data_IF_789727880592
#
_entry.id   IF_789727880592
#
_cell.length_a   1.000
_cell.length_b   1.000
_cell.length_c   1.000
_cell.angle_alpha   90.00
_cell.angle_beta   90.00
_cell.angle_gamma   90.00
#
_symmetry.space_group_name_H-M   'P 1'
#
loop_
_entity.id
_entity.type
_entity.pdbx_description
1 polymer ?
#
# COMPACT_ATOMS: atom_id res chain seq x y z
N UNK A 1 12.27 16.34 23.25
CA UNK A 1 12.91 15.75 21.97
C UNK A 1 12.91 17.31 21.21
N UNK A 2 13.81 17.53 20.90
CA UNK A 2 13.75 18.53 19.41
C UNK A 2 13.74 18.06 18.40
N UNK A 3 12.82 18.63 17.41
CA UNK A 3 12.38 18.68 16.25
C UNK A 3 13.75 18.97 15.10
N UNK A 4 14.89 18.72 14.98
CA UNK A 4 15.90 19.23 14.62
C UNK A 4 16.56 18.03 13.46
N UNK A 5 15.94 17.82 12.44
CA UNK A 5 16.83 17.22 11.24
C UNK A 5 16.29 16.09 10.98
N UNK A 6 15.08 15.59 10.75
CA UNK A 6 13.89 14.42 10.42
C UNK A 6 14.39 14.18 9.11
N UNK A 7 15.81 13.00 9.01
CA UNK A 7 15.75 12.74 7.86
C UNK A 7 15.05 11.49 7.21
N UNK A 8 14.64 11.31 6.15
CA UNK A 8 13.65 10.49 4.99
C UNK A 8 13.89 8.94 5.74
N UNK A 9 12.67 8.08 5.93
CA UNK A 9 12.47 7.35 6.98
C UNK A 9 12.85 7.01 8.38
N UNK A 10 12.59 8.61 8.96
CA UNK A 10 12.21 8.64 10.74
C UNK A 10 11.38 8.35 10.95
N UNK A 11 11.01 8.24 12.36
CA UNK A 11 9.67 7.74 13.11
C UNK A 11 9.44 9.25 13.93
N UNK A 12 8.52 9.94 13.36
CA UNK A 12 7.86 11.03 13.82
C UNK A 12 6.92 10.57 15.56
N UNK A 13 6.14 9.85 15.25
CA UNK A 13 5.62 9.09 16.43
C UNK A 13 5.78 7.85 16.39
N UNK A 14 5.59 7.31 17.97
CA UNK A 14 5.92 5.81 17.82
C UNK A 14 4.87 5.85 19.18
N UNK A 15 3.60 5.29 18.80
CA UNK A 15 2.30 4.92 19.88
C UNK A 15 2.81 3.32 20.20
N UNK A 16 3.34 3.08 21.63
CA UNK A 16 3.07 2.18 22.08
C UNK A 16 1.95 0.95 21.78
N UNK A 17 1.88 -0.30 22.23
CA UNK A 17 0.62 -1.11 21.42
C UNK A 17 -0.11 -1.47 22.88
N UNK A 18 -1.31 -1.36 23.07
CA UNK A 18 -2.31 -1.45 24.18
C UNK A 18 -1.59 -2.78 25.16
N UNK A 19 -1.46 -3.57 24.45
CA UNK A 19 -1.00 -5.14 25.08
C UNK A 19 -2.40 -5.99 26.17
N UNK A 20 -3.39 -5.69 25.55
CA UNK A 20 -4.72 -6.49 26.27
C UNK A 20 -4.38 -7.55 26.05
N UNK A 21 -4.67 -7.88 27.63
CA UNK A 21 -4.69 -9.29 27.90
C UNK A 21 -5.83 -10.46 27.25
N UNK A 22 -6.94 -9.83 27.41
CA UNK A 22 -8.50 -10.06 26.61
C UNK A 22 -8.18 -10.26 25.40
N UNK A 23 -7.44 -9.56 24.73
CA UNK A 23 -6.88 -9.98 23.48
C UNK A 23 -6.27 -11.14 23.09
N UNK A 24 -5.32 -11.05 23.94
CA UNK A 24 -4.49 -12.60 23.79
C UNK A 24 -5.02 -13.70 23.86
N UNK A 25 -6.00 -13.69 25.39
CA UNK A 25 -7.02 -14.88 25.46
C UNK A 25 -7.62 -14.94 24.35
N UNK A 26 -8.79 -14.44 23.28
CA UNK A 26 -9.27 -14.48 22.35
C UNK A 26 -8.56 -15.11 21.16
N UNK A 27 -7.27 -14.18 21.00
CA UNK A 27 -6.40 -15.26 20.02
C UNK A 27 -6.32 -16.46 20.20
N UNK A 28 -5.74 -16.74 21.71
CA UNK A 28 -5.77 -18.45 21.85
C UNK A 28 -6.98 -19.07 21.71
N UNK A 29 -7.81 -18.49 22.22
CA UNK A 29 -9.43 -19.69 21.94
C UNK A 29 -9.65 -19.23 20.03
N UNK A 30 -9.67 -18.49 19.42
CA UNK A 30 -9.70 -18.83 18.13
C UNK A 30 -8.67 -19.73 17.77
N UNK A 31 -7.30 -19.49 17.51
CA UNK A 31 -6.69 -20.56 16.99
C UNK A 31 -7.00 -21.86 17.65
N UNK A 32 -7.61 -22.39 19.01
CA UNK A 32 -7.90 -23.71 18.96
C UNK A 32 -8.70 -23.98 17.91
N UNK A 33 -10.09 -23.13 17.87
CA UNK A 33 -11.03 -23.01 16.75
C UNK A 33 -10.43 -23.10 15.63
N UNK A 34 -9.82 -22.46 14.97
CA UNK A 34 -8.83 -22.73 14.03
C UNK A 34 -7.99 -24.23 13.78
N UNK A 35 -7.26 -24.74 14.65
CA UNK A 35 -6.91 -26.01 14.59
C UNK A 35 -8.07 -27.22 14.50
N UNK A 36 -9.13 -27.11 15.34
CA UNK A 36 -10.51 -28.06 15.29
C UNK A 36 -11.06 -27.81 13.49
N UNK A 37 -10.92 -26.35 13.28
CA UNK A 37 -11.81 -26.45 11.74
C UNK A 37 -10.61 -26.73 10.52
N UNK A 38 -9.57 -26.53 10.70
CA UNK A 38 -8.57 -27.47 9.68
C UNK A 38 -8.18 -28.34 10.07
N UNK A 39 -8.47 -29.19 11.10
CA UNK A 39 -8.68 -30.06 11.37
C UNK A 39 -9.56 -31.18 10.86
N UNK A 40 -10.78 -30.81 10.23
CA UNK A 40 -12.07 -31.45 10.44
C UNK A 40 -12.23 -31.01 8.99
N UNK A 41 -11.22 -29.98 8.09
CA UNK A 41 -11.33 -30.15 6.97
C UNK A 41 -10.06 -30.91 6.19
N UNK A 42 -9.44 -31.01 6.76
CA UNK A 42 -7.92 -32.05 6.05
C UNK A 42 -9.14 -33.56 6.37
N UNK A 43 -9.52 -33.68 7.35
CA UNK A 43 -10.33 -35.19 7.55
C UNK A 43 -11.50 -35.04 6.51
N UNK A 44 -12.24 -34.28 6.79
CA UNK A 44 -13.25 -34.41 4.99
C UNK A 44 -12.43 -34.92 3.63
N UNK A 45 -11.39 -34.01 3.51
CA UNK A 45 -10.69 -34.23 2.27
C UNK A 45 -10.26 -35.17 2.20
N UNK A 46 -9.82 -35.78 2.92
CA UNK A 46 -9.33 -37.25 3.20
C UNK A 46 -9.85 -37.85 3.26
N UNK A 47 -10.89 -38.12 3.49
CA UNK A 47 -12.49 -38.90 4.13
C UNK A 47 -13.22 -38.65 2.59
N UNK A 48 -13.42 -38.40 1.23
CA UNK A 48 -13.79 -38.11 0.15
C UNK A 48 -15.05 -37.19 0.36
N UNK A 49 -15.08 -36.39 1.08
CA UNK A 49 -16.51 -35.02 1.35
C UNK A 49 -16.86 -34.61 0.03
N UNK A 50 -15.54 -34.01 -0.45
CA UNK A 50 -15.60 -33.35 -1.53
C UNK A 50 -15.86 -33.80 -2.58
N UNK A 51 -16.51 -35.18 -2.58
CA UNK A 51 -16.67 -36.13 -3.90
C UNK A 51 -18.18 -36.00 -4.12
N UNK A 52 -18.97 -35.13 -3.66
CA UNK A 52 -20.34 -35.66 -3.78
C UNK A 52 -20.66 -33.64 -4.17
N UNK A 53 -21.36 -33.20 -4.75
CA UNK A 53 -21.58 -31.98 -5.24
C UNK A 53 -21.94 -31.21 -3.89
N UNK A 54 -22.90 -31.36 -2.94
CA UNK A 54 -23.29 -31.71 -1.66
C UNK A 54 -22.15 -31.44 -0.09
N UNK A 55 -21.34 -32.08 -0.66
CA UNK A 55 -20.05 -32.32 0.40
C UNK A 55 -18.97 -30.93 -0.19
N UNK A 56 -18.98 -30.96 -1.29
CA UNK A 56 -17.61 -30.19 -1.86
C UNK A 56 -18.26 -28.45 -1.42
N UNK A 57 -19.78 -28.20 -1.58
CA UNK A 57 -20.20 -26.76 -0.85
C UNK A 57 -19.87 -27.03 0.20
N UNK A 58 -20.25 -27.60 1.12
CA UNK A 58 -19.92 -27.72 2.11
C UNK A 58 -18.27 -27.74 3.04
N UNK A 59 -17.56 -28.24 2.33
CA UNK A 59 -15.90 -28.19 2.50
C UNK A 59 -15.45 -26.76 2.10
N UNK A 60 -16.53 -26.20 0.71
CA UNK A 60 -15.90 -24.57 0.79
C UNK A 60 -16.81 -23.52 1.73
N UNK A 61 -17.34 -24.01 2.24
CA UNK A 61 -18.39 -23.54 3.61
C UNK A 61 -17.44 -23.20 4.48
N UNK A 62 -16.52 -24.32 5.03
CA UNK A 62 -15.75 -24.60 6.11
C UNK A 62 -14.32 -23.99 5.45
N UNK A 63 -14.09 -24.30 4.69
CA UNK A 63 -12.76 -23.14 3.56
C UNK A 63 -13.07 -21.69 4.27
N UNK A 64 -14.10 -21.23 4.08
CA UNK A 64 -14.46 -19.37 4.25
C UNK A 64 -14.66 -19.50 5.58
N UNK A 65 -15.21 -19.77 6.38
CA UNK A 65 -15.17 -20.23 8.01
C UNK A 65 -13.08 -20.09 8.31
N UNK A 66 -12.99 -21.03 7.91
CA UNK A 66 -11.21 -20.71 8.33
C UNK A 66 -10.33 -19.53 8.37
N UNK A 67 -11.15 -19.01 6.68
CA UNK A 67 -10.52 -17.67 6.49
C UNK A 67 -10.48 -16.64 7.13
N UNK A 68 -12.10 -16.93 7.98
CA UNK A 68 -12.71 -15.97 8.49
C UNK A 68 -11.91 -15.83 9.95
N UNK A 69 -12.01 -17.20 10.23
CA UNK A 69 -11.47 -17.17 12.01
C UNK A 69 -10.46 -16.64 11.97
N UNK A 70 -9.20 -17.04 10.95
CA UNK A 70 -7.92 -16.09 10.63
C UNK A 70 -8.02 -15.00 10.30
N UNK A 71 -8.71 -14.60 9.73
CA UNK A 71 -9.09 -12.87 9.62
C UNK A 71 -8.97 -12.22 11.11
N UNK A 72 -9.99 -12.98 11.94
CA UNK A 72 -10.44 -12.03 13.39
C UNK A 72 -9.14 -12.17 14.19
N UNK A 73 -7.90 -13.12 13.76
CA UNK A 73 -6.76 -13.50 14.55
C UNK A 73 -6.04 -12.18 14.42
N UNK A 74 -6.20 -12.71 12.87
CA UNK A 74 -4.90 -11.46 12.41
C UNK A 74 -5.72 -9.69 12.60
N UNK A 75 -6.61 -9.70 13.01
CA UNK A 75 -7.50 -8.12 12.85
C UNK A 75 -6.75 -7.69 14.32
N UNK A 76 -7.35 -8.81 15.51
CA UNK A 76 -7.12 -8.82 16.99
C UNK A 76 -5.55 -8.25 16.98
N UNK A 77 -5.11 -9.52 16.40
CA UNK A 77 -3.31 -8.88 16.56
C UNK A 77 -2.56 -7.67 15.79
N UNK A 78 -3.27 -7.79 14.72
CA UNK A 78 -3.00 -5.79 14.46
C UNK A 78 -3.64 -4.93 15.45
N UNK A 79 -4.58 -5.26 15.98
CA UNK A 79 -5.82 -3.49 16.88
C UNK A 79 -4.67 -3.84 18.15
N UNK A 80 -4.20 -4.95 18.78
CA UNK A 80 -3.88 -4.93 19.43
C UNK A 80 -2.36 -4.98 20.16
N UNK A 81 -1.41 -5.05 19.48
CA UNK A 81 0.09 -5.80 19.27
C UNK A 81 1.10 -5.22 18.69
N UNK A 82 0.29 -4.90 17.39
CA UNK A 82 1.50 -4.01 16.59
C UNK A 82 1.21 -2.33 16.69
N UNK A 83 2.12 -1.96 17.01
CA UNK A 83 2.53 -0.61 17.11
C UNK A 83 2.54 0.18 16.44
N UNK A 84 1.50 1.26 16.24
CA UNK A 84 1.43 2.27 15.02
C UNK A 84 2.36 3.66 15.07
N UNK A 85 3.24 3.52 13.89
CA UNK A 85 4.14 4.24 13.36
C UNK A 85 4.00 5.41 12.42
N UNK A 86 3.87 6.69 12.91
CA UNK A 86 3.86 7.64 11.85
C UNK A 86 5.55 7.67 11.58
N UNK A 87 5.66 7.20 10.10
CA UNK A 87 6.89 7.39 9.30
C UNK A 87 6.89 8.09 7.87
N UNK A 88 7.59 9.27 8.23
CA UNK A 88 7.76 10.49 6.78
C UNK A 88 8.06 9.10 5.79
N UNK A 89 7.44 9.20 5.16
CA UNK A 89 8.19 8.74 2.89
C UNK A 89 7.69 9.87 2.77
N UNK A 90 8.76 10.56 2.08
CA UNK A 90 9.34 11.14 0.68
C UNK A 90 8.71 10.54 -0.86
N UNK A 91 7.95 11.30 -1.37
CA UNK A 91 6.73 10.97 -2.28
C UNK A 91 7.63 10.90 -3.29
N UNK A 92 7.95 9.87 -4.58
CA UNK A 92 8.59 9.65 -5.72
C UNK A 92 8.35 10.70 -6.44
N UNK A 93 9.10 12.02 -6.92
CA UNK A 93 9.11 13.10 -7.89
C UNK A 93 8.62 12.93 -8.48
N UNK A 94 6.96 13.21 -9.21
CA UNK A 94 6.06 13.16 -10.18
C UNK A 94 6.44 14.23 -11.62
N UNK A 95 6.82 14.00 -12.55
CA UNK A 95 7.60 14.41 -13.42
C UNK A 95 6.60 16.50 -14.05
N UNK A 96 5.64 15.92 -13.16
CA UNK A 96 5.10 17.52 -13.03
C UNK A 96 5.55 18.39 -12.21
N UNK A 97 6.34 17.57 -11.19
CA UNK A 97 6.68 18.50 -10.32
C UNK A 97 8.35 18.81 -10.24
N UNK A 98 8.58 18.57 -11.45
CA UNK A 98 10.57 18.57 -12.40
C UNK A 98 10.73 20.20 -12.70
N UNK A 99 8.98 20.62 -13.65
CA UNK A 99 8.95 21.97 -14.38
C UNK A 99 8.39 23.05 -13.20
N UNK A 100 9.09 23.75 -12.14
CA UNK A 100 8.38 24.87 -11.21
C UNK A 100 7.93 26.25 -11.80
N UNK A 101 8.56 26.10 -13.04
CA UNK A 101 8.31 27.94 -13.71
C UNK A 101 7.18 27.18 -15.26
N UNK A 102 6.59 27.95 -15.68
CA UNK A 102 5.66 27.67 -16.97
C UNK A 102 6.28 27.77 -18.09
N UNK A 103 7.50 28.72 -17.82
CA UNK A 103 8.25 29.26 -18.75
C UNK A 103 9.21 28.17 -19.25
N UNK A 104 9.27 26.80 -18.33
CA UNK A 104 10.03 25.76 -18.89
C UNK A 104 9.39 24.85 -19.67
N UNK A 105 8.47 24.95 -19.87
CA UNK A 105 7.35 24.15 -20.54
C UNK A 105 7.78 23.49 -22.33
N UNK A 106 7.85 24.71 -22.99
CA UNK A 106 8.01 24.63 -24.27
C UNK A 106 9.52 24.25 -24.75
N UNK A 107 10.18 24.24 -23.55
CA UNK A 107 12.01 23.77 -23.19
C UNK A 107 12.49 24.88 -24.17
N UNK A 108 13.84 25.42 -24.19
CA UNK A 108 14.49 26.79 -24.43
C UNK A 108 14.66 26.23 -25.91
N UNK A 109 13.09 26.93 -26.77
CA UNK A 109 13.43 26.60 -28.30
C UNK A 109 14.45 27.73 -29.15
N UNK A 110 15.12 26.92 -29.61
CA UNK A 110 16.72 27.33 -30.06
C UNK A 110 16.37 27.79 -31.49
N UNK A 111 14.95 28.44 -31.60
CA UNK A 111 14.28 28.61 -33.26
C UNK A 111 14.66 30.47 -32.71
N UNK A 112 14.49 30.75 -31.60
CA UNK A 112 13.52 32.14 -31.57
C UNK A 112 14.70 33.55 -32.48
N UNK A 113 16.30 32.97 -32.20
CA UNK A 113 17.29 33.93 -32.71
C UNK A 113 17.06 33.37 -34.28
N UNK A 114 17.01 32.20 -34.96
CA UNK A 114 17.08 31.64 -37.03
C UNK A 114 16.47 32.40 -37.01
N UNK A 115 14.94 32.27 -37.14
CA UNK A 115 14.13 32.88 -37.81
C UNK A 115 13.99 34.39 -38.21
N UNK A 116 14.51 34.97 -37.02
CA UNK A 116 14.46 36.62 -37.51
C UNK A 116 16.29 36.72 -38.42
N UNK A 117 17.07 35.83 -37.77
CA UNK A 117 17.85 36.60 -39.70
C UNK A 117 17.69 35.80 -40.55
N UNK A 118 16.54 35.07 -41.08
CA UNK A 118 16.12 34.40 -42.19
C UNK A 118 15.22 35.44 -42.68
N UNK A 119 14.26 36.33 -42.55
CA UNK A 119 13.71 37.22 -42.44
C UNK A 119 14.43 38.57 -42.42
N UNK A 120 15.14 38.79 -42.32
CA UNK A 120 16.42 40.27 -42.27
C UNK A 120 17.42 39.65 -43.57
N UNK A 121 17.43 38.17 -43.86
CA UNK A 121 18.15 38.13 -44.91
C UNK A 121 17.09 38.23 -46.43
N UNK A 122 15.95 37.64 -46.57
CA UNK A 122 14.82 37.84 -47.70
C UNK A 122 14.46 39.24 -47.59
N UNK A 123 14.43 40.17 -46.31
CA UNK A 123 13.47 41.77 -46.88
C UNK A 123 14.35 42.39 -46.62
N UNK A 124 15.06 42.98 -47.55
CA UNK A 124 16.40 44.47 -47.10
C UNK A 124 15.73 45.88 -46.77
N UNK A 125 14.64 46.00 -46.86
CA UNK A 125 13.44 46.83 -46.72
C UNK A 125 13.05 46.95 -45.39
N UNK A 126 13.82 46.98 -44.12
CA UNK A 126 13.39 47.67 -42.78
C UNK A 126 13.54 49.25 -42.86
N UNK A 127 12.23 49.91 -42.57
CA UNK A 127 12.62 51.17 -42.50
C UNK A 127 13.59 51.57 -41.08
N UNK A 128 14.24 52.29 -40.86
CA UNK A 128 14.68 52.73 -39.32
C UNK A 128 13.64 53.29 -38.71
#
# INVERSE_FOLDING_TARGET
>A
MSSTGSTYGDIHRYEPARESTAAAIAIVLLTVIEVVLVGLFSYGLVGGWGLTEVGNMFLGGLLAGIFIDLAFVLLLYRKEFLPDVMIVKKRRRKWEDLYIREEDVDGTTITDGALDGIKRAVYPYYKR
#
